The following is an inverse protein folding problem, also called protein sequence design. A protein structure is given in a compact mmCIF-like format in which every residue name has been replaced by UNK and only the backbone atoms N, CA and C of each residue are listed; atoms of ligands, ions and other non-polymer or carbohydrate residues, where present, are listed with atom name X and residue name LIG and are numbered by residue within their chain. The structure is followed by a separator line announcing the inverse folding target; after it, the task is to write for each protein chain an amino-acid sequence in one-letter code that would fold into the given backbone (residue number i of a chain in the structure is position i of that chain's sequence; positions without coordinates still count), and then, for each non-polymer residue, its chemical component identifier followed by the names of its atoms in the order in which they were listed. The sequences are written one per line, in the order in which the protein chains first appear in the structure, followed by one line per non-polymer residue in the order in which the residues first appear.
data_IF_270496762663
#
_entry.id   IF_270496762663
#
_cell.length_a   1.000
_cell.length_b   1.000
_cell.length_c   1.000
_cell.angle_alpha   90.00
_cell.angle_beta   90.00
_cell.angle_gamma   90.00
#
_symmetry.space_group_name_H-M   'P 1'
#
loop_
_entity.id
_entity.type
_entity.pdbx_description
1 polymer ?
#
# COMPACT_ATOMS: atom_id res chain seq x y z
N UNK A 1 0.45 -3.91 -8.74
CA UNK A 1 0.69 -5.47 -8.93
C UNK A 1 1.87 -6.40 -8.73
N UNK A 2 1.86 -7.13 -8.13
CA UNK A 2 3.35 -8.35 -8.13
C UNK A 2 2.71 -9.82 -8.51
N UNK A 3 3.50 -10.39 -9.61
CA UNK A 3 3.30 -11.63 -9.89
C UNK A 3 4.09 -12.41 -8.63
N UNK A 4 2.98 -14.03 -8.31
CA UNK A 4 3.48 -15.07 -7.23
C UNK A 4 5.43 -15.42 -7.43
N UNK A 5 5.36 -15.86 -8.71
CA UNK A 5 6.70 -16.15 -9.21
C UNK A 5 7.95 -15.38 -9.09
N UNK A 6 7.99 -13.51 -9.73
CA UNK A 6 8.80 -12.82 -9.67
C UNK A 6 9.27 -11.88 -8.30
N UNK A 7 8.15 -11.66 -7.41
CA UNK A 7 7.91 -11.47 -5.65
C UNK A 7 9.16 -12.30 -5.19
N UNK A 8 9.69 -13.15 -4.82
CA UNK A 8 10.62 -14.12 -4.14
C UNK A 8 11.66 -13.76 -4.73
N UNK A 9 11.98 -13.88 -5.83
CA UNK A 9 13.68 -13.29 -6.79
C UNK A 9 13.60 -11.89 -6.17
N UNK A 10 12.61 -11.11 -5.91
CA UNK A 10 12.82 -9.27 -5.59
C UNK A 10 13.25 -8.93 -4.46
N UNK A 11 12.65 -9.85 -3.57
CA UNK A 11 12.67 -9.97 -2.46
C UNK A 11 13.97 -10.30 -1.88
N UNK A 12 14.63 -11.22 -2.64
CA UNK A 12 16.37 -12.02 -2.40
C UNK A 12 17.18 -10.95 -2.72
N UNK A 13 16.99 -9.81 -3.75
CA UNK A 13 17.72 -8.85 -4.52
C UNK A 13 17.38 -7.41 -4.08
N UNK A 14 16.44 -7.08 -3.26
CA UNK A 14 16.28 -5.95 -2.77
C UNK A 14 16.00 -5.83 -1.04
N UNK A 15 17.07 -5.65 -0.52
CA UNK A 15 16.99 -5.97 1.02
C UNK A 15 15.92 -4.88 1.76
N UNK A 16 15.22 -3.95 0.92
CA UNK A 16 14.72 -2.67 1.85
C UNK A 16 13.17 -3.20 1.45
N UNK A 17 13.00 -4.36 0.87
CA UNK A 17 11.30 -5.49 0.96
C UNK A 17 11.39 -5.98 2.34
N UNK A 18 12.27 -6.06 2.64
CA UNK A 18 12.31 -7.03 4.52
C UNK A 18 11.81 -5.55 5.30
N UNK A 19 11.94 -3.81 4.76
CA UNK A 19 11.65 -3.32 6.28
C UNK A 19 10.15 -3.24 6.98
N UNK A 20 9.45 -4.14 5.87
CA UNK A 20 7.80 -3.87 6.51
C UNK A 20 7.26 -5.11 7.22
N UNK A 21 6.51 -4.60 8.61
CA UNK A 21 6.01 -5.73 9.13
C UNK A 21 4.70 -6.84 8.65
N UNK A 22 4.66 -6.86 7.67
CA UNK A 22 3.82 -7.36 6.71
C UNK A 22 3.80 -7.16 5.29
N UNK A 23 3.33 -8.18 4.19
CA UNK A 23 3.33 -7.91 2.56
C UNK A 23 2.21 -8.79 2.19
N UNK A 24 1.01 -8.27 1.42
CA UNK A 24 0.17 -8.87 0.92
C UNK A 24 0.58 -8.90 -0.89
N UNK A 25 0.72 -10.07 -1.47
CA UNK A 25 0.82 -9.63 -3.09
C UNK A 25 -0.04 -10.43 -3.68
N UNK A 26 -0.31 -9.04 -5.00
CA UNK A 26 -1.35 -9.88 -5.49
C UNK A 26 -1.65 -10.71 -6.58
N UNK A 27 -0.36 -11.72 -6.91
CA UNK A 27 -0.34 -12.86 -7.47
C UNK A 27 -0.14 -13.93 -6.41
N UNK A 28 -0.32 -13.99 -4.97
CA UNK A 28 -0.47 -14.84 -4.33
C UNK A 28 -2.15 -15.26 -3.63
N UNK A 29 -2.57 -13.86 -3.58
CA UNK A 29 -4.24 -13.53 -2.91
C UNK A 29 -4.88 -13.59 -4.75
N UNK A 30 -4.68 -13.57 -5.60
CA UNK A 30 -5.30 -13.35 -7.13
C UNK A 30 -6.80 -11.85 -6.75
N UNK A 31 -6.05 -11.41 -5.60
CA UNK A 31 -7.08 -10.01 -5.86
C UNK A 31 -5.80 -8.65 -6.41
N UNK A 32 -6.09 -7.90 -7.15
CA UNK A 32 -5.52 -6.85 -7.57
C UNK A 32 -6.12 -5.43 -7.17
N UNK A 33 -5.38 -4.02 -6.85
CA UNK A 33 -6.09 -3.04 -7.08
C UNK A 33 -6.48 -2.56 -8.59
N UNK A 34 -7.58 -1.89 -7.89
CA UNK A 34 -8.29 -1.15 -7.32
C UNK A 34 -9.69 -1.87 -6.31
N UNK A 35 -9.57 -3.25 -6.61
CA UNK A 35 -10.30 -3.95 -6.04
C UNK A 35 -10.49 -3.93 -3.98
N UNK A 36 -11.74 -3.44 -3.70
CA UNK A 36 -11.42 -2.82 -2.07
C UNK A 36 -11.40 -4.04 -1.23
N UNK A 37 -11.66 -5.31 -1.99
CA UNK A 37 -11.02 -6.87 -1.27
C UNK A 37 -9.38 -7.03 -1.00
N UNK A 38 -8.83 -6.40 -1.77
CA UNK A 38 -7.48 -6.38 -1.39
C UNK A 38 -6.95 -5.29 0.05
N UNK A 39 -7.90 -3.93 -0.22
CA UNK A 39 -7.45 -3.52 0.91
C UNK A 39 -8.00 -4.42 2.01
N UNK A 40 -9.53 -4.81 2.38
CA UNK A 40 -10.02 -4.88 3.43
C UNK A 40 -8.91 -6.29 3.68
N UNK A 41 -8.61 -7.34 2.86
CA UNK A 41 -7.38 -8.47 3.36
C UNK A 41 -6.44 -7.70 4.09
N UNK A 42 -5.71 -6.92 3.85
CA UNK A 42 -4.87 -6.50 4.31
C UNK A 42 -4.65 -5.88 5.69
N UNK A 43 -6.20 -4.91 6.06
CA UNK A 43 -6.46 -4.29 7.17
C UNK A 43 -6.84 -5.56 8.34
N UNK A 44 -7.60 -6.50 7.58
CA UNK A 44 -7.52 -7.70 8.49
C UNK A 44 -6.52 -8.56 8.86
N UNK A 45 -5.82 -8.56 7.84
CA UNK A 45 -4.40 -9.43 8.71
C UNK A 45 -3.47 -8.89 9.20
N UNK A 46 -3.28 -7.64 9.16
CA UNK A 46 -2.78 -6.68 9.57
C UNK A 46 -3.22 -5.89 10.91
N UNK A 47 -4.63 -6.30 11.75
CA UNK A 47 -5.38 -5.47 12.74
C UNK A 47 -5.40 -3.82 12.29
N UNK A 48 -5.40 -3.30 10.98
CA UNK A 48 -4.96 -1.86 10.69
C UNK A 48 -6.42 -1.29 11.00
N UNK A 49 -6.38 -0.09 11.42
CA UNK A 49 -7.80 0.45 12.04
C UNK A 49 -7.65 2.00 10.42
N UNK A 50 -9.16 1.92 9.48
CA UNK A 50 -8.65 2.79 8.34
C UNK A 50 -8.40 4.00 8.15
N UNK A 51 -9.16 4.67 9.83
CA UNK A 51 -8.81 6.05 10.35
C UNK A 51 -7.00 6.43 10.48
N UNK A 52 -6.40 5.41 11.03
CA UNK A 52 -5.21 5.59 11.24
C UNK A 52 -4.47 5.08 10.09
N UNK A 53 -4.78 4.67 9.22
CA UNK A 53 -3.86 4.52 7.93
C UNK A 53 -3.47 4.92 6.76
N UNK A 54 -2.78 4.86 6.48
CA UNK A 54 -1.70 6.12 5.44
C UNK A 54 -2.00 5.18 4.14
N UNK A 55 -2.67 5.47 2.86
CA UNK A 55 -2.35 4.08 1.90
C UNK A 55 -1.40 5.39 0.38
N UNK A 56 -0.45 5.03 -0.05
CA UNK A 56 0.73 5.53 -1.09
C UNK A 56 0.66 4.94 -2.40
N UNK A 57 -0.04 5.32 -3.11
CA UNK A 57 0.28 5.02 -4.74
C UNK A 57 0.19 5.77 -6.04
N UNK A 58 0.67 5.76 -7.02
CA UNK A 58 1.41 6.17 -7.69
C UNK A 58 0.07 6.13 -9.06
N UNK A 59 -1.51 5.86 -8.74
CA UNK A 59 -2.69 5.72 -9.40
C UNK A 59 -3.90 6.08 -8.73
N UNK A 60 -4.08 6.93 -9.16
CA UNK A 60 -5.27 7.92 -8.70
C UNK A 60 -6.62 7.09 -8.37
N UNK A 61 -6.60 6.19 -9.17
CA UNK A 61 -7.75 4.69 -8.89
C UNK A 61 -7.44 4.09 -7.58
N UNK A 62 -6.38 3.54 -7.38
CA UNK A 62 -6.12 2.88 -6.36
C UNK A 62 -6.11 3.78 -5.23
N UNK A 63 -5.89 5.00 -5.09
CA UNK A 63 -5.92 5.98 -4.24
C UNK A 63 -7.44 6.15 -3.22
N UNK A 64 -8.18 6.76 -4.56
CA UNK A 64 -9.52 6.81 -4.42
C UNK A 64 -10.54 5.65 -3.65
N UNK A 65 -10.00 4.09 -4.08
CA UNK A 65 -10.41 3.37 -3.72
C UNK A 65 -10.63 2.90 -2.14
N UNK A 66 -9.10 3.38 -2.29
CA UNK A 66 -8.64 3.52 -0.57
C UNK A 66 -9.60 4.74 0.05
N UNK A 67 -9.37 5.52 -0.34
CA UNK A 67 -10.34 6.62 0.35
C UNK A 67 -11.88 6.10 0.76
N UNK A 68 -12.52 5.73 -0.68
CA UNK A 68 -13.55 4.51 -0.21
C UNK A 68 -13.81 3.82 1.28
N UNK A 69 -12.73 3.31 1.47
CA UNK A 69 -12.52 2.60 2.69
C UNK A 69 -12.52 3.38 3.95
N UNK A 70 -12.27 4.39 3.66
CA UNK A 70 -12.14 5.02 4.83
C UNK A 70 -10.16 5.55 5.55
N UNK A 71 -9.24 4.69 4.41
CA UNK A 71 -8.02 5.06 4.69
C UNK A 71 -7.76 6.41 4.10
N UNK A 72 -6.62 7.51 4.42
CA UNK A 72 -6.06 8.33 4.15
C UNK A 72 -5.44 7.64 2.84
N UNK A 73 -5.84 8.23 2.14
CA UNK A 73 -5.30 8.05 0.35
C UNK A 73 -4.28 9.28 0.07
N UNK A 74 -2.97 8.76 0.03
CA UNK A 74 -2.23 10.10 -0.94
C UNK A 74 -1.85 9.78 -2.37
N UNK A 75 -2.03 10.52 -3.17
CA UNK A 75 -1.28 9.84 -4.99
C UNK A 75 -0.16 10.34 -4.65
N UNK A 76 1.21 9.67 -5.10
CA UNK A 76 2.64 9.71 -5.11
C UNK A 76 2.42 10.18 -6.76
N UNK A 77 3.46 11.35 -6.59
CA UNK A 77 3.58 12.06 -7.88
C UNK A 77 5.31 12.27 -7.88
N UNK A 78 6.08 12.31 -6.59
CA UNK A 78 7.70 12.92 -6.38
C UNK A 78 7.30 12.49 -5.11
N UNK A 79 8.98 12.43 -4.26
CA UNK A 79 9.66 12.18 -3.28
C UNK A 79 9.23 13.74 -2.60
N UNK A 80 9.50 14.49 -2.76
CA UNK A 80 9.05 16.21 -2.69
C UNK A 80 7.85 16.52 -2.07
N UNK A 81 6.99 15.99 -2.87
CA UNK A 81 5.58 16.31 -2.37
C UNK A 81 5.09 15.06 -1.48
N UNK A 82 5.51 13.68 -1.60
CA UNK A 82 5.44 12.78 -0.20
C UNK A 82 5.56 13.54 0.65
N UNK A 83 6.67 13.77 1.08
CA UNK A 83 7.43 14.18 2.21
C UNK A 83 6.34 15.32 2.70
N UNK A 84 6.36 16.38 1.77
CA UNK A 84 5.25 17.78 2.30
C UNK A 84 3.90 16.95 2.87
N UNK A 85 3.44 16.18 2.42
CA UNK A 85 2.01 15.22 2.14
C UNK A 85 2.43 14.68 4.17
N UNK A 86 3.36 13.89 4.10
CA UNK A 86 3.47 13.23 4.85
C UNK A 86 3.99 14.18 6.64
N UNK A 87 4.78 15.11 6.30
CA UNK A 87 4.79 15.97 7.50
C UNK A 87 3.31 16.42 8.10
N UNK A 88 2.32 17.00 6.64
CA UNK A 88 1.54 17.64 7.31
C UNK A 88 0.36 16.84 8.06
N UNK A 89 0.51 15.57 8.44
CA UNK A 89 -0.08 13.93 9.02
C UNK A 89 0.90 14.02 9.94
N UNK A 90 1.75 14.55 10.04
CA UNK A 90 3.01 14.56 11.57
C UNK A 90 3.39 13.22 11.54
N UNK A 91 3.56 12.54 10.41
CA UNK A 91 4.54 11.21 10.01
C UNK A 91 5.85 11.64 9.84
N UNK A 92 6.33 12.86 9.95
CA UNK A 92 7.47 13.01 9.45
C UNK A 92 8.09 14.11 10.35
#
# INVERSE_FOLDING_TARGET
NWSAETYPVAETRFDFLHWFDGKVISGETGMIKPDPNIYKLLMKTYGLTPQKTVFIDDKSVNVEAANALGIHGIHYKNASKLRNDLGKLKLL
#
